data_IF_311334503081
#
_entry.id   IF_311334503081
#
_cell.length_a   1.000
_cell.length_b   1.000
_cell.length_c   1.000
_cell.angle_alpha   90.00
_cell.angle_beta   90.00
_cell.angle_gamma   90.00
#
_symmetry.space_group_name_H-M   'P 1'
#
loop_
_entity.id
_entity.type
_entity.pdbx_description
1 polymer ?
#
# COMPACT_ATOMS: atom_id res chain seq x y z
N UNK A 1 11.47 8.56 44.29
CA UNK A 1 11.23 9.01 43.00
C UNK A 1 9.69 8.89 43.16
N UNK A 2 8.74 9.11 42.73
CA UNK A 2 7.33 9.71 42.94
C UNK A 2 7.17 8.59 42.58
N UNK A 3 5.80 8.10 42.67
CA UNK A 3 5.12 7.38 41.97
C UNK A 3 4.39 8.09 40.71
N UNK A 4 3.94 8.88 40.96
CA UNK A 4 3.32 10.13 40.30
C UNK A 4 4.10 10.25 38.81
N UNK A 5 5.71 10.28 38.96
CA UNK A 5 6.21 10.14 37.60
C UNK A 5 6.03 8.96 37.32
N UNK A 6 6.16 7.99 37.34
CA UNK A 6 6.36 6.51 36.49
C UNK A 6 4.59 6.94 36.22
N UNK A 7 3.84 6.96 37.09
CA UNK A 7 2.48 6.71 35.87
C UNK A 7 1.92 7.74 34.75
N UNK A 8 2.69 9.63 35.05
CA UNK A 8 3.20 9.99 33.94
C UNK A 8 3.25 9.61 32.54
N UNK A 9 4.45 8.75 32.92
CA UNK A 9 5.67 8.31 31.81
C UNK A 9 4.93 7.06 31.14
N UNK A 10 4.00 6.61 31.64
CA UNK A 10 3.37 5.09 31.20
C UNK A 10 2.11 5.79 30.37
N UNK A 11 1.39 6.89 30.78
CA UNK A 11 -0.07 7.68 30.70
C UNK A 11 0.74 7.95 29.21
N UNK A 12 1.56 8.50 29.03
CA UNK A 12 2.45 9.72 27.99
C UNK A 12 2.95 8.75 26.72
N UNK A 13 3.45 7.04 26.83
CA UNK A 13 3.90 5.99 26.62
C UNK A 13 2.52 5.77 25.65
N UNK A 14 1.11 5.36 26.55
CA UNK A 14 0.29 4.85 25.97
C UNK A 14 -0.18 5.90 25.06
N UNK A 15 -0.25 6.90 25.03
CA UNK A 15 -1.32 7.82 24.94
C UNK A 15 -0.11 8.02 23.17
N UNK A 16 1.27 7.99 23.16
CA UNK A 16 2.21 7.77 22.17
C UNK A 16 1.42 6.98 21.07
N UNK A 17 1.29 5.22 21.82
CA UNK A 17 0.76 4.17 21.15
C UNK A 17 -0.18 3.97 20.16
N UNK A 18 -1.25 5.23 20.93
CA UNK A 18 -2.37 5.09 20.06
C UNK A 18 -2.28 6.28 19.48
N UNK A 19 -1.84 7.32 19.44
CA UNK A 19 -1.72 8.14 18.28
C UNK A 19 -1.05 7.52 16.88
N UNK A 20 0.39 6.93 17.23
CA UNK A 20 0.93 6.09 16.41
C UNK A 20 -0.14 5.08 15.68
N UNK A 21 -0.87 4.76 16.48
CA UNK A 21 -1.68 3.58 15.86
C UNK A 21 -3.02 3.92 14.68
N UNK A 22 -3.40 5.30 15.09
CA UNK A 22 -4.08 6.16 14.54
C UNK A 22 -3.77 6.58 12.96
N UNK A 23 -2.59 7.01 13.31
CA UNK A 23 -1.69 7.53 12.24
C UNK A 23 -1.63 6.57 11.07
N UNK A 24 -1.10 5.05 11.67
CA UNK A 24 -1.01 4.22 10.54
C UNK A 24 -2.31 4.09 10.11
N UNK A 25 -3.60 3.81 11.01
CA UNK A 25 -4.77 3.64 10.12
C UNK A 25 -4.81 4.44 9.48
N UNK A 26 -4.91 5.87 9.66
CA UNK A 26 -5.45 6.80 8.34
C UNK A 26 -4.65 6.41 7.30
N UNK A 27 -3.69 6.58 7.64
CA UNK A 27 -2.34 6.01 6.53
C UNK A 27 -2.81 5.11 5.24
N UNK A 28 -3.04 3.77 6.23
CA UNK A 28 -3.20 2.61 5.30
C UNK A 28 -4.76 2.87 4.83
N UNK A 29 -5.93 3.75 5.25
CA UNK A 29 -6.90 3.81 4.64
C UNK A 29 -6.66 4.71 3.30
N UNK A 30 -6.07 6.10 3.87
CA UNK A 30 -5.96 6.68 2.47
C UNK A 30 -5.27 5.54 1.43
N UNK A 31 -3.79 4.88 1.35
CA UNK A 31 -3.73 4.45 0.75
C UNK A 31 -4.55 3.45 -0.19
N UNK A 32 -5.14 2.90 0.54
CA UNK A 32 -6.48 2.33 -0.10
C UNK A 32 -6.09 1.27 -1.02
N UNK A 33 -4.80 0.66 -0.63
CA UNK A 33 -4.22 -0.40 -1.84
C UNK A 33 -4.81 -1.49 -2.16
N UNK A 34 -5.81 -2.47 -1.78
CA UNK A 34 -6.91 -3.34 -2.77
C UNK A 34 -7.65 -2.36 -3.35
N UNK A 35 -7.11 -3.19 -5.15
CA UNK A 35 -7.99 -2.62 -6.03
C UNK A 35 -6.73 -2.64 -7.54
N UNK A 36 -7.28 -1.82 -8.37
CA UNK A 36 -6.33 -2.06 -9.78
C UNK A 36 -5.73 -0.98 -9.58
N UNK A 37 -4.39 -0.92 -9.86
CA UNK A 37 -3.22 -0.12 -10.27
C UNK A 37 -2.48 0.40 -11.70
N UNK A 38 -2.89 1.28 -12.28
CA UNK A 38 -2.07 1.27 -13.69
C UNK A 38 -0.59 1.98 -13.10
N UNK A 39 0.42 1.37 -14.15
CA UNK A 39 1.93 2.37 -13.89
C UNK A 39 1.60 3.46 -14.89
N UNK A 40 2.01 4.94 -13.95
CA UNK A 40 1.72 6.16 -14.84
C UNK A 40 3.24 6.55 -15.15
N UNK A 41 3.51 5.61 -16.52
CA UNK A 41 4.72 5.51 -16.76
C UNK A 41 4.70 7.28 -18.42
N UNK A 42 3.79 7.20 -18.82
CA UNK A 42 3.55 8.34 -20.08
C UNK A 42 3.14 7.44 -20.96
N UNK A 43 3.72 6.25 -21.27
CA UNK A 43 3.79 5.42 -21.92
C UNK A 43 2.78 4.08 -22.10
N UNK A 44 1.77 4.02 -23.19
CA UNK A 44 0.57 3.30 -23.59
C UNK A 44 0.64 2.19 -22.84
N UNK A 45 1.63 1.31 -22.69
CA UNK A 45 1.84 0.18 -21.74
C UNK A 45 0.98 -0.43 -20.95
N UNK A 46 0.55 -1.62 -21.12
CA UNK A 46 -0.80 -2.11 -20.45
C UNK A 46 0.00 -2.81 -18.75
N UNK A 47 0.60 -1.64 -17.94
CA UNK A 47 1.16 -2.51 -16.80
C UNK A 47 -0.28 -1.98 -15.35
N UNK A 48 -0.19 -3.28 -15.29
CA UNK A 48 -1.32 -3.11 -14.09
C UNK A 48 -0.57 -4.18 -12.74
N UNK A 49 -1.19 -3.41 -11.72
CA UNK A 49 -0.71 -4.15 -10.29
C UNK A 49 -2.62 -4.20 -9.77
N UNK A 50 -2.82 -5.52 -9.23
CA UNK A 50 -4.19 -6.15 -8.89
C UNK A 50 -3.56 -6.53 -7.62
N UNK A 51 -4.22 -6.24 -6.64
CA UNK A 51 -4.17 -5.96 -5.23
C UNK A 51 -5.54 -6.36 -4.56
N UNK A 52 -5.56 -7.32 -3.74
CA UNK A 52 -6.71 -7.94 -2.76
C UNK A 52 -6.44 -8.42 -1.98
N UNK A 53 -7.23 -7.88 -0.66
CA UNK A 53 -6.98 -8.36 0.72
C UNK A 53 -7.48 -7.48 1.53
N UNK A 54 -6.84 -7.33 2.89
CA UNK A 54 -7.45 -6.38 3.63
C UNK A 54 -6.26 -5.04 3.30
N UNK A 55 -6.21 -3.96 3.98
CA UNK A 55 -5.70 -2.44 3.73
C UNK A 55 -4.12 -2.85 4.01
N UNK A 56 -3.91 -4.12 4.85
CA UNK A 56 -2.03 -3.93 4.93
C UNK A 56 -1.71 -5.66 4.86
N UNK A 57 -2.41 -6.55 4.15
CA UNK A 57 -1.41 -7.81 3.51
C UNK A 57 -2.87 -8.14 2.46
N UNK A 58 -2.73 -8.94 1.56
CA UNK A 58 -3.77 -10.26 0.85
C UNK A 58 -2.62 -10.35 -0.35
N UNK A 59 -3.30 -10.72 -1.27
CA UNK A 59 -2.14 -11.03 -2.37
C UNK A 59 -2.44 -10.36 -3.29
N UNK A 60 -1.48 -10.48 -4.46
CA UNK A 60 -1.19 -9.55 -5.57
C UNK A 60 -1.25 -10.30 -7.26
N UNK A 61 -1.02 -9.44 -8.22
CA UNK A 61 -1.24 -10.01 -9.50
C UNK A 61 -0.88 -8.37 -10.15
N UNK A 62 0.35 -8.66 -10.95
CA UNK A 62 1.13 -8.15 -11.69
C UNK A 62 1.18 -8.36 -12.87
N UNK A 63 0.90 -7.08 -14.00
CA UNK A 63 0.39 -7.67 -15.59
C UNK A 63 1.09 -6.69 -16.22
N UNK A 64 2.14 -7.21 -17.26
CA UNK A 64 2.83 -6.47 -18.41
C UNK A 64 2.23 -7.61 -19.56
N UNK A 65 2.84 -6.91 -20.92
CA UNK A 65 2.74 -7.02 -22.35
C UNK A 65 3.05 -8.82 -22.07
N UNK A 66 4.42 -9.01 -21.53
CA UNK A 66 4.79 -10.45 -21.76
C UNK A 66 4.58 -10.88 -19.97
N UNK A 67 4.54 -10.72 -19.17
CA UNK A 67 4.72 -11.12 -17.80
C UNK A 67 3.32 -11.02 -16.95
N UNK A 68 3.25 -12.50 -16.22
CA UNK A 68 2.06 -12.26 -15.28
C UNK A 68 2.49 -12.65 -13.85
N UNK A 69 2.84 -12.27 -13.10
CA UNK A 69 3.15 -12.62 -11.45
C UNK A 69 2.02 -12.21 -10.57
N UNK A 70 2.19 -13.39 -9.68
CA UNK A 70 1.40 -13.62 -8.60
C UNK A 70 2.07 -13.61 -7.03
N UNK A 71 1.33 -13.21 -6.39
CA UNK A 71 2.35 -13.18 -5.10
C UNK A 71 1.72 -12.76 -3.86
N UNK A 72 1.76 -12.32 -2.73
CA UNK A 72 1.45 -11.79 -1.45
C UNK A 72 1.61 -10.91 -1.27
N UNK A 73 1.36 -9.89 -1.19
CA UNK A 73 1.57 -8.47 -0.54
C UNK A 73 1.58 -8.09 0.91
N UNK A 74 2.17 -7.46 1.92
CA UNK A 74 2.23 -7.28 2.79
C UNK A 74 2.95 -6.11 3.35
N UNK A 75 2.01 -4.43 4.35
CA UNK A 75 2.58 -3.32 4.43
C UNK A 75 3.75 -3.91 5.94
N UNK A 76 4.39 -3.09 6.04
CA UNK A 76 5.39 -3.44 7.28
C UNK A 76 6.54 -2.16 7.50
N UNK A 77 5.78 -1.89 8.56
CA UNK A 77 6.39 -0.60 9.07
C UNK A 77 5.86 0.54 7.42
N UNK A 78 6.70 1.32 6.76
CA UNK A 78 6.36 1.88 5.51
C UNK A 78 6.81 1.60 4.18
N UNK A 79 6.68 0.22 4.17
CA UNK A 79 7.40 -0.51 3.18
C UNK A 79 6.14 -1.12 3.10
N UNK A 80 6.44 -1.92 1.22
CA UNK A 80 4.82 -3.03 1.05
C UNK A 80 6.49 -3.80 0.42
N UNK A 81 5.80 -5.51 0.97
CA UNK A 81 7.17 -6.41 0.71
C UNK A 81 6.09 -7.02 -0.24
N UNK A 82 6.59 -7.64 -1.18
CA UNK A 82 5.99 -8.41 -1.98
C UNK A 82 6.55 -9.69 -2.03
N UNK A 83 5.83 -10.99 -1.96
CA UNK A 83 6.32 -12.08 -1.70
C UNK A 83 6.19 -13.05 -3.43
N UNK A 84 7.17 -13.76 -3.84
CA UNK A 84 6.82 -14.64 -4.51
C UNK A 84 6.81 -15.75 -4.49
N UNK A 85 6.31 -16.84 -4.58
CA UNK A 85 6.13 -17.96 -4.90
C UNK A 85 7.86 -18.74 -4.47
N UNK A 86 8.29 -19.32 -3.14
CA UNK A 86 9.85 -19.96 -3.58
C UNK A 86 10.46 -19.16 -2.40
N UNK A 87 9.35 -18.47 -1.50
CA UNK A 87 10.31 -17.74 -0.44
C UNK A 87 10.66 -16.43 -1.13
N UNK A 88 11.12 -15.96 -2.25
CA UNK A 88 11.75 -14.67 -2.58
C UNK A 88 10.60 -13.42 -1.96
N UNK A 89 11.82 -13.05 -1.60
CA UNK A 89 10.66 -11.23 -0.68
C UNK A 89 11.38 -9.97 -1.40
N UNK A 90 10.85 -9.14 -1.85
CA UNK A 90 11.25 -7.50 -2.29
C UNK A 90 10.48 -6.81 -1.42
N UNK A 91 11.11 -5.86 -0.68
CA UNK A 91 10.99 -4.92 -0.02
C UNK A 91 11.12 -3.47 -0.64
N UNK A 92 10.02 -3.06 -0.67
CA UNK A 92 9.94 -2.10 -1.71
C UNK A 92 9.45 -0.64 -0.73
N UNK A 93 10.39 0.81 -1.29
CA UNK A 93 9.73 1.72 -0.36
C UNK A 93 8.49 2.59 -0.69
N UNK A 94 7.47 2.60 0.05
CA UNK A 94 5.92 2.56 -0.75
C UNK A 94 5.42 4.59 0.02
N UNK A 95 5.07 4.97 -0.72
CA UNK A 95 4.83 6.76 -0.88
C UNK A 95 3.50 7.12 -1.36
N UNK A 96 3.05 7.49 -0.29
CA UNK A 96 1.57 8.09 -0.49
C UNK A 96 1.55 9.40 -1.62
N UNK A 97 1.37 9.85 -2.72
CA UNK A 97 1.25 11.50 -3.20
C UNK A 97 -0.06 11.84 -3.19
N UNK A 98 -1.02 11.32 -3.52
CA UNK A 98 -2.08 11.37 -3.03
C UNK A 98 -3.25 10.09 -3.13
N UNK A 99 -4.42 10.73 -2.88
CA UNK A 99 -5.67 9.42 -2.94
C UNK A 99 -5.47 8.86 -4.43
N UNK A 100 -5.40 7.89 -4.21
CA UNK A 100 -4.89 7.01 -5.76
C UNK A 100 -4.34 7.36 -6.56
N UNK A 101 -3.11 7.80 -5.95
CA UNK A 101 -1.83 7.71 -6.48
C UNK A 101 -0.76 7.66 -5.63
N UNK A 102 0.23 6.48 -5.76
CA UNK A 102 1.51 5.68 -4.62
C UNK A 102 2.40 6.18 -5.89
N UNK A 103 3.69 5.73 -5.05
CA UNK A 103 5.20 5.15 -5.57
C UNK A 103 5.51 4.56 -4.90
N UNK A 104 6.07 3.31 -5.90
CA UNK A 104 6.90 2.28 -5.45
C UNK A 104 8.17 2.33 -5.69
N UNK A 105 9.14 2.32 -5.01
CA UNK A 105 10.42 2.17 -5.23
C UNK A 105 11.27 1.09 -4.46
N UNK A 106 11.44 0.25 -5.37
CA UNK A 106 12.56 -0.85 -4.93
C UNK A 106 13.29 -1.21 -5.92
N UNK A 107 14.44 -2.43 -5.25
CA UNK A 107 15.55 -2.69 -6.34
C UNK A 107 14.99 -3.35 -7.47
N UNK A 108 13.87 -4.00 -8.18
CA UNK A 108 12.59 -4.14 -9.36
C UNK A 108 12.27 -2.92 -9.72
N UNK A 109 11.37 -2.15 -8.69
CA UNK A 109 10.43 -1.38 -9.28
C UNK A 109 11.09 0.42 -9.00
N UNK A 110 12.07 0.34 -9.64
CA UNK A 110 12.45 1.71 -9.07
C UNK A 110 11.77 3.10 -9.37
N UNK A 111 11.12 3.67 -8.83
CA UNK A 111 10.77 5.23 -8.85
C UNK A 111 9.68 5.58 -9.74
N UNK A 112 8.72 3.86 -9.21
CA UNK A 112 7.31 3.82 -10.47
C UNK A 112 6.04 4.36 -9.58
N UNK A 113 5.09 5.01 -10.24
CA UNK A 113 4.58 5.48 -9.85
C UNK A 113 3.16 5.06 -10.39
N UNK A 114 2.59 4.47 -9.24
CA UNK A 114 0.72 3.83 -9.89
C UNK A 114 -0.51 4.71 -9.32
N UNK A 115 -1.11 4.77 -10.69
CA UNK A 115 -2.63 5.58 -10.18
C UNK A 115 -4.09 4.32 -9.97
N UNK A 116 -4.48 4.67 -9.30
CA UNK A 116 -5.64 3.45 -8.98
C UNK A 116 -6.99 3.97 -9.91
N UNK A 117 -7.26 2.74 -10.76
CA UNK A 117 -8.22 2.80 -11.68
C UNK A 117 -9.46 2.48 -10.37
N UNK A 118 -10.36 3.68 -11.55
CA UNK A 118 -11.71 3.75 -10.96
C UNK A 118 -12.23 2.87 -11.39
N UNK A 119 -13.20 2.06 -10.27
CA UNK A 119 -13.75 0.91 -10.74
C UNK A 119 -15.24 1.63 -10.88
N UNK A 120 -15.73 2.21 -10.10
CA UNK A 120 -16.81 2.84 -9.80
C UNK A 120 -16.99 3.61 -11.16
N UNK A 121 -16.64 4.28 -11.93
CA UNK A 121 -16.99 4.62 -13.39
C UNK A 121 -18.14 3.46 -13.62
N UNK A 122 -18.50 2.86 -13.19
CA UNK A 122 -19.06 1.79 -13.80
C UNK A 122 -20.49 2.47 -13.69
N UNK A 123 -20.17 2.54 -13.88
CA UNK A 123 -21.00 2.76 -13.76
C UNK A 123 -22.35 3.36 -14.40
N UNK A 124 -21.30 3.65 -14.43
CA UNK A 124 -22.47 3.81 -14.82
C UNK A 124 -22.69 4.01 -14.78
N UNK A 125 -22.78 3.98 -14.96
CA UNK A 125 -23.79 3.93 -15.35
C UNK A 125 -24.40 4.01 -15.73
N UNK A 126 -24.47 4.25 -15.95
CA UNK A 126 -24.76 4.51 -16.27
C UNK A 126 -25.54 4.38 -16.63
N UNK A 127 -25.96 4.43 -16.86
CA UNK A 127 -26.31 4.47 -17.25
C UNK A 127 -26.97 4.63 -17.49
N UNK A 128 -26.87 4.30 -17.51
CA UNK A 128 -27.24 4.22 -17.27
C UNK A 128 -28.31 4.54 -17.71
#
# INVERSE_FOLDING_TARGET
MSQITVVLIVALVALWFRSARKTRARWLEQLNLPGVWDLDDGHSRTISLEMRGTRSAGIYRFRTDNRNETGKWRIASRSIVFSVDAGTEERCELRLFDVGRIGINGPQHIRQIYVKRADNVVPLRTSS
#
